data_IF_685123905613
#
_entry.id   IF_685123905613
#
_cell.length_a   1.000
_cell.length_b   1.000
_cell.length_c   1.000
_cell.angle_alpha   90.00
_cell.angle_beta   90.00
_cell.angle_gamma   90.00
#
_symmetry.space_group_name_H-M   'P 1'
#
loop_
_entity.id
_entity.type
_entity.pdbx_description
1 polymer ?
#
# COMPACT_ATOMS: atom_id res chain seq x y z
N UNK A 1 -2.04 -9.48 -35.30
CA UNK A 1 -2.47 -8.45 -34.77
C UNK A 1 -1.48 -7.81 -33.27
N UNK A 2 -0.60 -8.10 -32.57
CA UNK A 2 -0.12 -7.89 -32.04
C UNK A 2 1.34 -6.97 -32.01
N UNK A 3 1.69 -6.47 -33.32
CA UNK A 3 3.33 -5.98 -33.64
C UNK A 3 3.20 -4.67 -33.20
N UNK A 4 2.04 -3.82 -32.98
CA UNK A 4 2.06 -2.30 -32.60
C UNK A 4 1.13 -2.18 -31.70
N UNK A 5 0.90 -2.55 -30.54
CA UNK A 5 0.56 -2.37 -29.54
C UNK A 5 1.59 -1.64 -28.36
N UNK A 6 1.42 -0.64 -28.14
CA UNK A 6 2.58 -0.13 -27.64
C UNK A 6 2.58 -0.58 -25.96
N UNK A 7 1.56 -2.22 -25.52
CA UNK A 7 2.31 -2.97 -24.64
C UNK A 7 2.82 -4.03 -25.97
N UNK A 8 4.16 -3.91 -26.07
CA UNK A 8 4.67 -5.11 -26.26
C UNK A 8 4.66 -6.12 -25.40
N UNK A 9 4.36 -7.45 -25.79
CA UNK A 9 4.90 -8.25 -24.20
C UNK A 9 5.85 -7.91 -23.50
N UNK A 10 6.33 -6.69 -22.85
CA UNK A 10 7.09 -6.70 -21.91
C UNK A 10 6.96 -7.71 -20.88
N UNK A 11 8.17 -8.62 -20.65
CA UNK A 11 8.26 -9.39 -20.23
C UNK A 11 8.14 -8.73 -18.49
N UNK A 12 7.20 -8.54 -17.61
CA UNK A 12 7.29 -8.42 -16.36
C UNK A 12 6.08 -8.03 -15.78
N UNK A 13 5.36 -9.11 -15.28
CA UNK A 13 5.51 -9.07 -13.68
C UNK A 13 4.09 -8.28 -12.82
N UNK A 14 3.25 -8.01 -13.63
CA UNK A 14 1.88 -6.84 -13.20
C UNK A 14 0.63 -7.52 -13.10
N UNK A 15 0.51 -8.87 -11.66
CA UNK A 15 -0.41 -9.92 -11.81
C UNK A 15 -1.83 -9.49 -12.02
N UNK A 16 -2.49 -8.66 -13.27
CA UNK A 16 -3.52 -9.04 -13.77
C UNK A 16 -3.86 -10.18 -14.92
N UNK A 17 -2.92 -10.83 -15.18
CA UNK A 17 -2.86 -12.07 -15.28
C UNK A 17 -4.03 -13.43 -14.56
N UNK A 18 -3.32 -12.94 -13.85
CA UNK A 18 -4.14 -14.69 -12.63
C UNK A 18 -5.49 -14.09 -12.28
N UNK A 19 -5.81 -12.98 -11.89
CA UNK A 19 -7.31 -12.49 -11.49
C UNK A 19 -8.36 -13.09 -12.74
N UNK A 20 -7.78 -12.46 -14.06
CA UNK A 20 -9.11 -13.01 -15.11
C UNK A 20 -8.60 -14.64 -15.52
N UNK A 21 -7.61 -15.37 -15.26
CA UNK A 21 -7.62 -16.39 -15.27
C UNK A 21 -8.04 -17.35 -14.14
N UNK A 22 -8.90 -16.52 -12.92
CA UNK A 22 -8.98 -17.43 -11.57
C UNK A 22 -10.44 -17.16 -12.13
N UNK A 23 -11.24 -15.46 -12.60
CA UNK A 23 -12.41 -15.50 -12.75
C UNK A 23 -12.49 -16.52 -13.79
N UNK A 24 -12.31 -16.96 -15.09
CA UNK A 24 -12.30 -17.87 -16.26
C UNK A 24 -12.49 -18.97 -15.55
N UNK A 25 -11.69 -19.89 -14.51
CA UNK A 25 -11.75 -21.31 -14.32
C UNK A 25 -13.03 -21.12 -13.06
N UNK A 26 -12.70 -20.10 -12.11
CA UNK A 26 -13.94 -20.19 -10.58
C UNK A 26 -15.28 -19.94 -10.79
N UNK A 27 -14.82 -18.48 -11.46
CA UNK A 27 -16.33 -17.41 -11.18
C UNK A 27 -16.96 -17.47 -12.54
N UNK A 28 -17.19 -18.00 -13.90
CA UNK A 28 -17.14 -17.22 -15.07
C UNK A 28 -18.25 -16.16 -15.43
N UNK A 29 -19.50 -16.71 -14.46
CA UNK A 29 -20.58 -15.56 -14.27
C UNK A 29 -20.11 -14.46 -14.37
N UNK A 30 -19.70 -13.78 -13.34
CA UNK A 30 -18.87 -12.87 -12.98
C UNK A 30 -18.18 -11.61 -14.01
N UNK A 31 -17.59 -12.71 -14.49
CA UNK A 31 -16.74 -12.34 -15.80
C UNK A 31 -17.29 -11.00 -16.48
N UNK A 32 -18.32 -10.35 -16.56
CA UNK A 32 -19.21 -9.36 -16.73
C UNK A 32 -18.96 -7.77 -16.18
N UNK A 33 -18.68 -8.25 -15.00
CA UNK A 33 -18.75 -7.10 -14.09
C UNK A 33 -17.14 -7.07 -13.71
N UNK A 34 -16.26 -8.32 -13.52
CA UNK A 34 -14.80 -8.09 -13.09
C UNK A 34 -14.08 -7.48 -14.20
N UNK A 35 -14.37 -7.29 -15.48
CA UNK A 35 -13.50 -6.52 -16.91
C UNK A 35 -14.27 -5.32 -17.51
N UNK A 36 -13.07 -4.92 -17.66
CA UNK A 36 -13.23 -3.70 -18.22
C UNK A 36 -14.15 -3.38 -19.74
N UNK A 37 -14.12 -4.63 -20.84
CA UNK A 37 -14.28 -4.51 -21.77
C UNK A 37 -13.32 -4.50 -22.63
N UNK A 38 -13.53 -4.83 -23.59
CA UNK A 38 -12.74 -4.66 -24.72
C UNK A 38 -13.34 -3.53 -25.94
N UNK A 39 -11.78 -3.16 -26.31
CA UNK A 39 -12.45 -2.15 -27.13
C UNK A 39 -11.60 -2.50 -28.23
N UNK A 40 -11.88 -2.22 -29.42
CA UNK A 40 -11.62 -2.53 -30.72
C UNK A 40 -11.33 -1.49 -32.03
N UNK A 41 -10.90 -0.81 -33.07
CA UNK A 41 -11.17 -0.25 -33.93
C UNK A 41 -10.79 -0.93 -35.10
N UNK A 42 -11.25 -0.83 -36.12
CA UNK A 42 -11.20 -1.38 -37.46
C UNK A 42 -11.24 -0.60 -38.56
N UNK A 43 -10.51 -0.88 -39.62
CA UNK A 43 -10.56 0.17 -40.97
C UNK A 43 -11.88 0.19 -42.05
N UNK A 44 -12.05 -0.61 -42.15
CA UNK A 44 -13.68 -0.97 -42.65
C UNK A 44 -14.55 -1.98 -41.96
N UNK A 45 -16.18 -1.59 -42.20
CA UNK A 45 -17.33 -2.52 -41.51
C UNK A 45 -17.50 -3.65 -42.48
N UNK A 46 -16.49 -3.76 -43.83
CA UNK A 46 -16.87 -5.06 -44.04
C UNK A 46 -15.91 -5.70 -43.64
N UNK A 47 -15.46 -5.61 -42.72
CA UNK A 47 -14.46 -6.71 -42.02
C UNK A 47 -15.12 -7.46 -40.97
N UNK A 48 -16.27 -6.45 -40.93
CA UNK A 48 -17.06 -7.38 -39.82
C UNK A 48 -18.27 -8.22 -41.04
N UNK A 49 -18.17 -9.61 -40.33
CA UNK A 49 -19.29 -10.33 -40.34
C UNK A 49 -20.04 -10.88 -38.97
N UNK A 50 -21.24 -10.34 -38.60
CA UNK A 50 -22.06 -10.06 -38.24
C UNK A 50 -23.24 -11.34 -38.16
N UNK A 51 -23.33 -12.02 -39.24
CA UNK A 51 -23.96 -13.10 -39.84
C UNK A 51 -24.53 -13.87 -38.66
N UNK A 52 -23.59 -14.26 -38.01
CA UNK A 52 -23.92 -15.38 -36.57
C UNK A 52 -24.11 -14.47 -35.34
N UNK A 53 -25.24 -15.44 -35.56
CA UNK A 53 -26.12 -14.41 -33.30
C UNK A 53 -25.10 -15.23 -32.38
N UNK A 54 -24.51 -15.91 -32.85
CA UNK A 54 -23.13 -16.26 -31.49
C UNK A 54 -22.04 -15.95 -31.64
N UNK A 55 -21.80 -15.66 -32.45
CA UNK A 55 -20.45 -15.12 -33.21
C UNK A 55 -20.05 -13.50 -33.78
N UNK A 56 -19.07 -12.92 -33.72
CA UNK A 56 -18.76 -11.94 -34.81
C UNK A 56 -17.41 -12.11 -34.97
N UNK A 57 -17.20 -12.46 -36.36
CA UNK A 57 -16.26 -12.74 -37.43
C UNK A 57 -15.42 -11.52 -37.60
N UNK A 58 -13.94 -10.99 -37.34
CA UNK A 58 -13.47 -10.02 -38.16
C UNK A 58 -12.65 -10.52 -39.25
N UNK A 59 -12.48 -10.09 -40.47
CA UNK A 59 -11.75 -10.29 -41.50
C UNK A 59 -10.61 -9.41 -41.25
N UNK A 60 -9.39 -9.86 -41.49
CA UNK A 60 -7.71 -9.39 -41.18
C UNK A 60 -6.79 -9.77 -42.14
N UNK A 61 -6.94 -9.37 -43.06
CA UNK A 61 -5.60 -9.36 -44.31
C UNK A 61 -4.39 -8.45 -43.81
N UNK A 62 -4.66 -7.52 -43.11
CA UNK A 62 -3.00 -6.66 -42.61
C UNK A 62 -3.32 -6.81 -41.39
N UNK A 63 -1.87 -6.36 -40.81
CA UNK A 63 -1.94 -6.08 -39.24
C UNK A 63 -2.60 -4.76 -39.08
N UNK A 64 -2.51 -3.24 -39.98
CA UNK A 64 -2.97 -2.49 -39.54
C UNK A 64 -4.60 -1.98 -39.70
N UNK A 65 -5.64 -3.41 -40.02
CA UNK A 65 -6.85 -3.05 -40.58
C UNK A 65 -7.62 -3.53 -39.20
N UNK A 66 -7.13 -3.80 -37.88
CA UNK A 66 -7.60 -4.06 -36.84
C UNK A 66 -6.24 -3.56 -35.44
N UNK A 67 -7.00 -2.87 -34.48
CA UNK A 67 -6.07 -2.47 -33.18
C UNK A 67 -6.81 -2.78 -31.93
N UNK A 68 -6.44 -2.96 -31.20
CA UNK A 68 -7.13 -3.40 -29.49
C UNK A 68 -6.60 -1.91 -29.00
N UNK A 69 -7.29 -1.47 -28.67
CA UNK A 69 -7.09 -0.29 -27.51
C UNK A 69 -7.20 -0.11 -26.32
N UNK A 70 -8.22 -1.21 -25.48
CA UNK A 70 -8.09 -1.26 -24.46
C UNK A 70 -8.61 -3.31 -24.30
N UNK A 71 -8.28 -4.10 -23.65
CA UNK A 71 -8.79 -5.16 -23.47
C UNK A 71 -7.72 -6.31 -23.89
N UNK A 72 -6.51 -5.85 -24.19
CA UNK A 72 -5.51 -6.75 -24.74
C UNK A 72 -4.77 -7.73 -24.24
N UNK A 73 -4.90 -7.49 -22.62
CA UNK A 73 -4.53 -8.68 -21.75
C UNK A 73 -5.69 -9.93 -21.47
N UNK A 74 -7.12 -9.00 -21.14
CA UNK A 74 -8.00 -10.14 -21.38
C UNK A 74 -8.60 -11.02 -22.59
N UNK A 75 -8.18 -10.26 -23.94
CA UNK A 75 -7.69 -11.41 -24.89
C UNK A 75 -6.93 -12.30 -24.62
N UNK A 76 -5.88 -12.16 -24.63
CA UNK A 76 -4.75 -12.84 -24.74
C UNK A 76 -4.72 -13.98 -23.66
N UNK A 77 -5.06 -13.62 -22.48
CA UNK A 77 -5.55 -14.20 -21.52
C UNK A 77 -6.92 -15.25 -21.48
N UNK A 78 -8.19 -15.00 -22.00
CA UNK A 78 -8.74 -15.64 -22.87
C UNK A 78 -8.26 -16.48 -23.73
N UNK A 79 -7.89 -15.96 -24.81
CA UNK A 79 -7.42 -17.43 -25.60
C UNK A 79 -6.41 -18.60 -25.15
N UNK A 80 -5.93 -18.07 -24.21
CA UNK A 80 -4.62 -19.19 -23.47
C UNK A 80 -5.38 -19.84 -22.69
N UNK A 81 -6.42 -19.34 -22.19
CA UNK A 81 -7.27 -20.26 -21.31
C UNK A 81 -8.02 -21.10 -22.02
N UNK A 82 -8.40 -20.83 -22.81
CA UNK A 82 -9.26 -21.40 -24.14
C UNK A 82 -8.31 -22.43 -25.22
N UNK A 83 -7.53 -22.49 -25.61
CA UNK A 83 -6.70 -22.68 -26.52
C UNK A 83 -5.74 -23.14 -26.44
N UNK A 84 -4.95 -23.07 -25.15
CA UNK A 84 -3.38 -23.61 -25.01
C UNK A 84 -3.73 -25.10 -23.91
N UNK A 85 -3.11 -25.92 -24.36
CA UNK A 85 -2.88 -27.07 -23.22
C UNK A 85 -2.22 -26.27 -21.79
N UNK A 86 -3.42 -26.73 -21.07
CA UNK A 86 -3.28 -25.94 -19.55
C UNK A 86 -3.74 -27.15 -18.31
N UNK A 87 -3.68 -27.29 -16.83
CA UNK A 87 -4.55 -28.19 -16.37
C UNK A 87 -5.81 -27.74 -15.88
N UNK A 88 -6.82 -27.47 -16.80
CA UNK A 88 -7.66 -26.68 -17.38
C UNK A 88 -8.71 -28.44 -17.85
N UNK A 89 -9.53 -28.70 -16.86
CA UNK A 89 -10.62 -29.52 -17.67
C UNK A 89 -11.57 -28.97 -18.74
N UNK A 90 -12.55 -29.81 -19.67
CA UNK A 90 -12.99 -29.22 -20.41
C UNK A 90 -14.48 -29.11 -20.04
N UNK A 91 -14.63 -29.30 -18.97
CA UNK A 91 -15.89 -28.73 -18.57
C UNK A 91 -15.55 -27.48 -17.95
N UNK A 92 -14.66 -27.01 -17.88
CA UNK A 92 -13.95 -25.75 -17.15
C UNK A 92 -13.83 -24.92 -18.16
N UNK A 93 -13.53 -25.20 -19.44
CA UNK A 93 -13.37 -24.41 -20.82
C UNK A 93 -14.92 -24.23 -21.13
N UNK A 94 -15.79 -25.22 -21.39
CA UNK A 94 -17.51 -25.40 -21.85
C UNK A 94 -18.03 -23.88 -21.11
N UNK A 95 -18.07 -24.07 -19.80
CA UNK A 95 -18.99 -23.53 -18.45
C UNK A 95 -17.91 -21.48 -18.52
N UNK A 96 -16.84 -21.63 -19.23
CA UNK A 96 -15.81 -20.42 -19.36
C UNK A 96 -16.51 -19.41 -20.74
N UNK A 97 -16.89 -20.49 -21.92
CA UNK A 97 -17.09 -19.63 -23.23
C UNK A 97 -18.57 -19.85 -22.76
N UNK A 98 -19.68 -20.64 -22.47
CA UNK A 98 -21.15 -20.01 -22.20
C UNK A 98 -21.49 -18.90 -21.07
N UNK A 99 -20.29 -18.73 -20.00
CA UNK A 99 -20.86 -17.63 -18.91
C UNK A 99 -19.97 -16.98 -18.77
N UNK A 100 -18.97 -16.33 -19.46
CA UNK A 100 -18.22 -15.61 -19.35
C UNK A 100 -18.10 -14.63 -20.49
N UNK A 101 -19.39 -13.33 -20.52
CA UNK A 101 -19.77 -12.09 -21.25
C UNK A 101 -18.86 -11.14 -20.91
N UNK A 102 -18.45 -10.10 -22.19
CA UNK A 102 -17.40 -9.22 -21.49
C UNK A 102 -18.12 -8.32 -22.57
N UNK A 103 -18.34 -7.19 -22.52
CA UNK A 103 -18.65 -5.70 -23.32
C UNK A 103 -17.58 -5.55 -24.37
N UNK A 104 -18.03 -5.85 -25.64
CA UNK A 104 -17.06 -5.17 -26.53
C UNK A 104 -17.50 -3.81 -27.13
N UNK A 105 -16.38 -3.38 -27.65
CA UNK A 105 -16.84 -1.96 -28.69
C UNK A 105 -15.93 -2.03 -29.84
N UNK A 106 -16.76 -1.89 -30.88
CA UNK A 106 -16.10 -1.59 -32.26
C UNK A 106 -16.39 -0.54 -32.96
N UNK A 107 -15.03 0.11 -33.23
CA UNK A 107 -15.27 1.47 -33.63
C UNK A 107 -14.54 1.21 -35.08
N UNK A 108 -15.33 1.58 -35.89
CA UNK A 108 -14.60 2.11 -37.62
C UNK A 108 -14.28 3.30 -37.93
N UNK A 109 -13.07 2.98 -38.47
CA UNK A 109 -12.81 4.58 -39.03
C UNK A 109 -12.46 4.06 -40.36
N UNK A 110 -13.18 5.08 -41.07
CA UNK A 110 -12.54 4.46 -42.70
C UNK A 110 -11.33 5.13 -43.42
N UNK A 111 -10.30 6.29 -42.73
CA UNK A 111 -9.02 5.86 -42.85
C UNK A 111 -7.73 5.54 -41.99
N UNK A 112 -7.01 4.62 -42.56
CA UNK A 112 -5.76 4.08 -41.67
C UNK A 112 -5.13 5.50 -41.05
N UNK A 113 -5.13 6.56 -41.34
CA UNK A 113 -4.49 7.68 -40.99
C UNK A 113 -5.50 8.51 -39.68
N UNK A 114 -6.83 8.45 -39.67
CA UNK A 114 -7.83 8.52 -38.64
C UNK A 114 -7.45 7.90 -37.94
N UNK A 115 -7.43 6.19 -37.96
CA UNK A 115 -7.44 4.78 -37.02
C UNK A 115 -6.48 5.19 -36.28
N UNK A 116 -5.10 5.99 -37.27
CA UNK A 116 -3.81 6.12 -36.11
C UNK A 116 -4.27 7.47 -34.99
N UNK A 117 -4.39 8.31 -35.54
CA UNK A 117 -4.81 9.39 -34.54
C UNK A 117 -6.20 8.74 -33.62
N UNK A 118 -6.80 8.58 -34.18
CA UNK A 118 -7.83 8.05 -32.97
C UNK A 118 -7.46 7.04 -32.45
N UNK A 119 -6.62 6.09 -32.71
CA UNK A 119 -5.92 5.02 -31.67
C UNK A 119 -5.29 5.95 -30.37
N UNK A 120 -4.05 7.18 -30.77
CA UNK A 120 -3.98 7.51 -30.04
C UNK A 120 -4.71 8.53 -29.12
N UNK A 121 -5.90 9.01 -29.35
CA UNK A 121 -6.65 9.61 -28.56
C UNK A 121 -7.40 8.94 -27.82
N UNK A 122 -8.12 7.85 -27.96
CA UNK A 122 -8.70 7.32 -27.59
C UNK A 122 -8.15 6.20 -26.52
N UNK A 123 -6.61 5.73 -26.64
CA UNK A 123 -5.81 5.25 -26.04
C UNK A 123 -5.44 6.18 -24.28
N UNK A 124 -5.29 7.40 -24.83
CA UNK A 124 -4.87 8.10 -24.22
C UNK A 124 -6.12 8.96 -23.16
N UNK A 125 -7.08 8.65 -23.45
CA UNK A 125 -7.95 9.33 -22.84
C UNK A 125 -8.55 7.61 -21.93
N UNK A 126 -8.92 6.39 -22.87
CA UNK A 126 -9.04 5.28 -21.63
C UNK A 126 -8.19 4.66 -20.44
N UNK A 127 -6.78 5.51 -21.05
CA UNK A 127 -5.44 5.12 -19.71
C UNK A 127 -5.19 6.05 -19.02
N UNK A 128 -5.56 7.34 -19.60
CA UNK A 128 -6.03 8.72 -18.53
C UNK A 128 -7.05 8.59 -17.51
N UNK A 129 -8.24 7.48 -17.79
CA UNK A 129 -9.11 7.15 -16.69
C UNK A 129 -7.93 6.38 -15.56
N UNK A 130 -7.22 7.05 -14.85
CA UNK A 130 -6.82 6.95 -13.27
C UNK A 130 -6.94 5.18 -13.50
N UNK A 131 -6.17 3.64 -13.26
CA UNK A 131 -6.45 2.77 -12.91
C UNK A 131 -7.10 2.99 -11.55
N UNK A 132 -8.06 2.28 -11.01
CA UNK A 132 -8.13 2.31 -9.64
C UNK A 132 -7.25 1.61 -8.91
N UNK A 133 -6.58 2.31 -7.71
CA UNK A 133 -5.52 1.56 -7.15
C UNK A 133 -5.70 0.89 -6.20
N UNK A 134 -5.07 -0.41 -5.42
CA UNK A 134 -5.49 -1.23 -4.66
C UNK A 134 -5.58 0.20 -3.24
N UNK A 135 -4.93 1.13 -3.24
CA UNK A 135 -5.81 2.09 -2.00
C UNK A 135 -7.24 2.76 -2.23
N UNK A 136 -7.69 2.61 -3.36
CA UNK A 136 -8.95 3.05 -4.14
C UNK A 136 -9.91 2.11 -3.49
N UNK A 137 -9.81 1.04 -3.43
CA UNK A 137 -10.21 -0.30 -2.97
C UNK A 137 -10.22 -0.53 -1.39
N UNK A 138 -9.19 -0.02 -1.21
CA UNK A 138 -9.23 -0.38 0.54
C UNK A 138 -9.97 0.73 1.64
N UNK A 139 -10.32 1.55 0.38
CA UNK A 139 -11.27 2.76 1.12
C UNK A 139 -12.71 1.85 1.23
N UNK A 140 -12.89 1.03 0.78
CA UNK A 140 -14.15 0.35 1.23
C UNK A 140 -14.26 -0.67 2.02
N UNK A 141 -12.70 -0.62 2.80
CA UNK A 141 -12.62 -1.56 3.98
C UNK A 141 -13.71 -1.17 4.90
N UNK A 142 -14.41 -1.83 6.04
CA UNK A 142 -15.51 -1.63 6.96
C UNK A 142 -14.50 -0.84 8.34
N UNK A 143 -13.22 -1.03 8.07
CA UNK A 143 -12.10 -0.30 9.09
C UNK A 143 -12.33 1.31 8.88
N UNK A 144 -11.98 1.41 7.75
CA UNK A 144 -11.69 2.79 6.91
C UNK A 144 -13.04 3.92 7.49
N UNK A 145 -13.81 2.99 7.02
CA UNK A 145 -15.36 3.74 7.38
C UNK A 145 -15.65 3.65 8.75
N UNK A 146 -15.61 2.78 9.54
CA UNK A 146 -15.81 2.78 10.73
C UNK A 146 -15.00 3.60 11.84
N UNK A 147 -13.54 3.69 11.33
CA UNK A 147 -12.81 5.21 11.87
C UNK A 147 -13.32 6.28 11.46
N UNK A 148 -13.86 6.73 10.43
CA UNK A 148 -14.27 7.79 10.36
C UNK A 148 -15.59 8.12 10.60
N UNK A 149 -16.30 7.21 10.63
CA UNK A 149 -17.79 7.27 11.51
C UNK A 149 -17.62 7.63 12.88
N UNK A 150 -16.57 7.01 13.46
CA UNK A 150 -15.99 7.19 15.50
C UNK A 150 -15.65 9.07 15.08
N UNK A 151 -14.65 9.39 13.96
CA UNK A 151 -14.29 10.44 13.53
C UNK A 151 -15.11 11.74 13.59
N UNK A 152 -16.67 11.47 13.04
CA UNK A 152 -17.88 12.44 12.94
C UNK A 152 -18.32 11.94 14.26
N UNK A 153 -19.07 11.12 14.80
CA UNK A 153 -19.62 10.92 16.45
C UNK A 153 -18.76 11.23 17.48
N UNK A 154 -17.50 11.40 17.67
CA UNK A 154 -16.54 12.38 18.18
C UNK A 154 -15.76 13.28 17.96
N UNK A 155 -16.36 13.91 16.95
CA UNK A 155 -15.82 15.72 16.37
C UNK A 155 -15.31 16.07 17.53
N UNK A 156 -14.18 16.64 17.20
CA UNK A 156 -13.27 17.85 18.19
C UNK A 156 -12.55 17.38 19.78
N UNK A 157 -12.71 15.95 19.74
CA UNK A 157 -11.64 14.97 20.24
C UNK A 157 -10.45 14.79 19.64
N UNK A 158 -9.40 14.63 20.38
CA UNK A 158 -8.23 14.98 19.67
C UNK A 158 -7.75 13.32 19.02
N UNK A 159 -8.05 12.67 19.98
CA UNK A 159 -7.38 11.28 19.90
C UNK A 159 -7.94 10.35 18.45
N UNK A 160 -9.10 11.16 17.93
CA UNK A 160 -10.26 10.89 17.26
C UNK A 160 -9.54 11.52 15.30
N UNK A 161 -9.86 10.88 14.00
CA UNK A 161 -8.70 11.46 12.92
C UNK A 161 -9.66 11.05 11.95
N UNK A 162 -9.50 11.56 10.25
CA UNK A 162 -9.78 11.24 9.23
C UNK A 162 -9.44 10.57 8.65
N UNK A 163 -9.95 9.59 7.82
CA UNK A 163 -9.03 8.91 6.75
C UNK A 163 -9.32 9.41 5.61
N UNK A 164 -8.57 10.45 4.79
CA UNK A 164 -9.01 11.00 3.47
C UNK A 164 -8.94 9.95 2.62
N UNK A 165 -9.88 9.98 1.68
CA UNK A 165 -9.74 9.30 0.32
C UNK A 165 -9.13 10.18 -0.39
N UNK A 166 -8.63 9.21 -1.93
CA UNK A 166 -7.33 9.63 -3.39
C UNK A 166 -8.58 11.38 -3.22
N UNK A 167 -8.26 12.36 -3.40
CA UNK A 167 -8.47 13.31 -4.42
C UNK A 167 -9.38 13.71 -3.43
N UNK A 168 -10.29 13.57 -2.63
CA UNK A 168 -11.06 14.58 -1.58
C UNK A 168 -10.78 15.53 -1.64
N UNK A 169 -11.35 16.63 -1.30
CA UNK A 169 -10.89 17.67 -0.65
C UNK A 169 -11.90 18.54 0.47
N UNK A 170 -11.17 17.97 1.63
CA UNK A 170 -12.41 18.22 3.06
C UNK A 170 -11.80 19.19 4.24
N UNK A 171 -12.40 20.10 4.86
CA UNK A 171 -11.96 20.98 6.24
C UNK A 171 -11.48 20.23 7.37
N UNK A 172 -12.18 18.82 7.44
CA UNK A 172 -11.59 18.10 8.40
C UNK A 172 -10.55 18.14 9.15
N UNK A 173 -10.14 18.00 10.41
CA UNK A 173 -8.92 18.20 11.22
C UNK A 173 -8.85 17.19 12.43
N UNK A 174 -8.26 16.35 12.81
CA UNK A 174 -6.73 15.81 11.93
C UNK A 174 -7.43 15.07 11.21
N UNK A 175 -6.64 14.87 10.09
CA UNK A 175 -6.69 13.58 8.93
C UNK A 175 -5.65 13.36 8.30
N UNK A 176 -5.46 12.07 7.81
CA UNK A 176 -4.32 11.54 7.31
C UNK A 176 -4.95 10.25 6.14
N UNK A 177 -3.40 10.79 5.42
CA UNK A 177 -3.30 9.60 3.88
C UNK A 177 -3.57 8.15 4.59
N UNK A 178 -4.37 7.17 3.65
CA UNK A 178 -4.68 5.76 4.26
C UNK A 178 -3.01 5.82 3.89
N UNK A 179 -2.17 5.99 3.06
CA UNK A 179 -0.66 5.52 2.92
C UNK A 179 -0.01 5.27 3.96
N UNK A 180 -0.57 6.59 4.93
CA UNK A 180 0.83 7.08 6.14
C UNK A 180 -0.19 6.44 7.30
N UNK A 181 -0.90 6.21 7.15
CA UNK A 181 -1.83 5.43 8.29
C UNK A 181 -1.61 4.20 8.39
N UNK A 182 -1.07 3.34 7.19
CA UNK A 182 -0.61 2.07 7.29
C UNK A 182 0.47 1.93 7.62
N UNK A 183 1.53 2.93 7.26
CA UNK A 183 3.33 3.10 7.79
C UNK A 183 2.86 3.47 9.15
N UNK A 184 2.41 4.17 9.86
CA UNK A 184 2.57 4.37 11.24
C UNK A 184 1.96 3.86 12.31
N UNK A 185 0.78 2.78 11.66
CA UNK A 185 -0.35 1.75 12.39
C UNK A 185 0.95 0.54 12.66
N UNK A 186 1.66 0.02 11.35
CA UNK A 186 2.61 -0.67 11.45
C UNK A 186 3.80 -0.83 12.42
N UNK A 187 4.42 0.75 11.99
CA UNK A 187 5.38 1.13 12.83
C UNK A 187 5.53 1.40 14.45
N UNK A 188 4.14 1.68 14.87
CA UNK A 188 4.08 2.19 16.17
C UNK A 188 3.14 1.02 16.97
N UNK A 189 1.95 0.71 16.34
CA UNK A 189 0.65 -0.62 16.73
C UNK A 189 1.64 -1.77 16.90
N UNK A 190 2.07 -2.37 15.40
CA UNK A 190 2.72 -3.51 15.44
C UNK A 190 4.47 -3.71 16.08
N UNK A 191 4.48 -2.80 16.44
CA UNK A 191 6.01 -2.54 16.45
C UNK A 191 7.18 -3.27 15.71
N UNK A 192 6.39 -2.73 14.09
CA UNK A 192 7.26 -3.69 13.39
C UNK A 192 7.39 -2.05 12.31
N UNK A 193 8.75 -1.16 12.52
CA UNK A 193 9.28 -0.05 12.13
C UNK A 193 9.88 -0.47 10.61
N UNK A 194 10.62 -1.61 10.28
CA UNK A 194 11.29 -2.02 9.56
C UNK A 194 10.45 -2.30 8.34
N UNK A 195 9.44 -3.30 8.59
CA UNK A 195 8.42 -3.53 8.11
C UNK A 195 7.62 -2.53 7.60
N UNK A 196 7.34 -1.36 8.23
CA UNK A 196 6.75 -0.38 7.76
C UNK A 196 7.56 0.57 6.83
N UNK A 197 8.81 0.53 6.86
CA UNK A 197 9.93 0.98 5.68
C UNK A 197 9.65 0.17 4.32
N UNK A 198 9.87 -0.95 4.57
CA UNK A 198 10.07 -1.84 3.47
C UNK A 198 9.32 -1.66 2.45
N UNK A 199 7.66 -2.27 3.22
CA UNK A 199 6.83 -2.74 2.12
C UNK A 199 6.15 -1.09 1.61
N UNK A 200 5.41 -1.63 0.26
CA UNK A 200 4.71 -0.54 -0.50
C UNK A 200 3.38 -0.65 0.17
N UNK A 201 2.54 0.53 -0.13
CA UNK A 201 1.13 0.80 0.60
C UNK A 201 0.24 -0.57 0.48
N UNK A 202 0.08 -0.92 -0.92
CA UNK A 202 -0.34 -1.92 -1.58
C UNK A 202 -0.10 -3.41 -0.80
N UNK A 203 1.12 -3.72 0.01
CA UNK A 203 1.35 -5.19 0.36
C UNK A 203 0.98 -4.76 1.70
N UNK A 204 1.17 -3.58 2.59
CA UNK A 204 0.64 -3.27 3.80
C UNK A 204 -0.57 -3.47 4.19
N UNK A 205 -1.76 -3.16 2.97
CA UNK A 205 -3.02 -3.31 2.93
C UNK A 205 -3.74 -4.59 2.51
N UNK A 206 -2.89 -5.24 1.78
CA UNK A 206 -3.05 -6.65 1.57
C UNK A 206 -2.63 -7.82 2.45
N UNK A 207 -1.81 -7.37 3.26
CA UNK A 207 -1.49 -7.97 4.70
C UNK A 207 -2.16 -7.60 5.80
N UNK A 208 -2.44 -6.54 5.78
CA UNK A 208 -3.93 -6.17 6.79
C UNK A 208 -5.36 -6.25 6.60
N UNK A 209 -5.24 -6.61 5.09
CA UNK A 209 -6.55 -7.37 4.97
C UNK A 209 -6.59 -9.29 5.32
N UNK A 210 -5.42 -10.02 5.49
CA UNK A 210 -5.53 -11.16 6.05
C UNK A 210 -4.67 -10.94 7.30
N UNK A 211 -4.33 -10.08 7.98
CA UNK A 211 -4.26 -9.32 9.74
C UNK A 211 -5.55 -8.90 9.90
N UNK A 212 -6.52 -9.87 10.16
CA UNK A 212 -7.86 -9.40 10.79
C UNK A 212 -7.86 -8.74 12.16
N UNK A 213 -6.22 -8.64 12.81
CA UNK A 213 -6.37 -9.11 14.25
C UNK A 213 -7.12 -7.88 15.08
N UNK A 214 -7.20 -6.82 14.51
CA UNK A 214 -8.58 -5.72 15.22
C UNK A 214 -9.31 -5.23 13.85
N UNK A 215 -9.46 -5.74 13.21
CA UNK A 215 -10.88 -5.16 12.05
C UNK A 215 -11.89 -5.72 12.71
N UNK A 216 -12.26 -7.25 12.43
CA UNK A 216 -13.17 -8.02 13.04
C UNK A 216 -13.51 -7.34 15.00
N UNK A 217 -12.61 -6.98 15.97
CA UNK A 217 -12.91 -6.25 16.81
C UNK A 217 -13.77 -4.89 16.60
N UNK A 218 -13.17 -3.95 15.70
CA UNK A 218 -13.61 -2.93 15.89
C UNK A 218 -14.90 -2.60 15.18
N UNK A 219 -15.14 -3.49 14.34
CA UNK A 219 -16.41 -3.53 13.09
C UNK A 219 -17.65 -4.22 13.56
N UNK A 220 -17.14 -5.24 14.83
CA UNK A 220 -17.94 -6.31 14.82
C UNK A 220 -18.50 -5.55 16.46
N UNK A 221 -17.63 -4.64 17.12
CA UNK A 221 -17.92 -3.95 18.52
C UNK A 221 -18.92 -3.06 18.76
N UNK A 222 -19.93 -3.60 19.60
CA UNK A 222 -20.70 -1.95 20.24
C UNK A 222 -19.45 -1.24 21.02
N UNK A 223 -19.18 -1.30 21.15
CA UNK A 223 -17.67 -0.74 21.97
C UNK A 223 -16.51 0.03 21.08
N UNK A 224 -16.91 0.26 19.78
CA UNK A 224 -15.77 0.72 18.89
C UNK A 224 -14.88 1.73 19.24
N UNK A 225 -15.60 2.57 19.98
CA UNK A 225 -14.80 3.72 20.86
C UNK A 225 -14.09 3.04 21.50
N UNK A 226 -13.81 2.35 21.91
CA UNK A 226 -12.80 1.83 23.91
C UNK A 226 -11.51 0.94 22.64
N UNK A 227 -12.23 0.19 21.75
CA UNK A 227 -11.09 -0.64 20.48
C UNK A 227 -10.30 0.46 19.79
N UNK A 228 -11.21 1.44 19.26
CA UNK A 228 -10.40 2.49 18.69
C UNK A 228 -9.21 2.98 19.75
N UNK A 229 -9.28 3.47 20.89
CA UNK A 229 -8.71 4.18 22.06
C UNK A 229 -7.53 3.19 22.64
N UNK A 230 -8.03 1.35 21.70
CA UNK A 230 -6.63 0.60 22.85
C UNK A 230 -6.02 0.50 21.48
N UNK A 231 -5.63 1.09 20.41
CA UNK A 231 -5.02 0.55 18.81
C UNK A 231 -4.72 1.54 18.00
N UNK A 232 -5.57 2.97 18.22
CA UNK A 232 -5.35 3.79 17.21
C UNK A 232 -5.06 5.26 17.98
N UNK A 233 -5.26 5.29 19.18
CA UNK A 233 -4.67 6.70 20.41
C UNK A 233 -3.76 7.72 19.97
N UNK A 234 -2.25 6.77 19.89
CA UNK A 234 -1.63 7.62 19.60
C UNK A 234 -1.15 7.86 18.28
N UNK A 235 -1.85 7.12 17.41
CA UNK A 235 -1.57 7.94 15.48
C UNK A 235 -1.43 9.04 15.39
N UNK A 236 -2.52 10.10 16.17
CA UNK A 236 -2.36 11.46 15.73
C UNK A 236 -1.14 11.97 16.10
N UNK A 237 -0.64 11.69 17.43
CA UNK A 237 0.95 12.42 17.89
C UNK A 237 2.28 11.96 17.01
N UNK A 238 1.85 10.66 17.09
CA UNK A 238 2.97 9.65 15.79
C UNK A 238 2.71 10.10 14.59
N UNK A 239 2.15 10.49 13.78
CA UNK A 239 2.26 11.30 12.52
C UNK A 239 2.84 13.14 12.60
N UNK A 240 2.52 13.40 13.59
CA UNK A 240 2.87 14.66 14.28
C UNK A 240 4.56 13.88 14.41
N UNK A 241 4.87 13.70 15.07
CA UNK A 241 6.02 13.03 15.42
C UNK A 241 6.99 12.71 14.18
N UNK A 242 6.51 12.02 13.02
CA UNK A 242 6.89 11.53 11.69
C UNK A 242 7.45 12.44 11.03
N UNK A 243 6.15 13.83 11.23
CA UNK A 243 6.77 15.14 10.14
C UNK A 243 7.46 15.41 10.78
N UNK A 244 7.50 16.03 12.25
CA UNK A 244 8.71 16.45 12.86
C UNK A 244 9.77 16.24 12.44
N UNK A 245 10.19 14.92 12.24
CA UNK A 245 11.71 14.16 12.06
C UNK A 245 11.76 14.83 10.83
N UNK A 246 11.19 14.47 9.96
CA UNK A 246 11.29 14.42 8.33
C UNK A 246 11.38 16.15 7.86
N UNK A 247 11.04 16.92 8.44
CA UNK A 247 11.53 18.49 8.69
C UNK A 247 13.05 18.67 9.32
N UNK A 248 13.33 18.19 10.29
CA UNK A 248 14.97 18.05 11.21
C UNK A 248 15.92 17.02 10.44
N UNK A 249 15.52 16.11 9.94
CA UNK A 249 16.41 15.38 8.62
C UNK A 249 16.85 16.17 7.45
N UNK A 250 16.29 17.35 7.34
CA UNK A 250 16.91 18.13 6.04
C UNK A 250 18.07 19.48 7.26
N UNK A 251 17.87 19.82 8.38
CA UNK A 251 18.82 20.56 9.34
C UNK A 251 19.29 20.26 9.89
N UNK A 252 19.58 18.71 10.51
CA UNK A 252 20.07 18.45 11.50
C UNK A 252 21.70 17.84 10.70
N UNK A 253 22.74 17.97 11.40
CA UNK A 253 24.07 17.63 11.11
C UNK A 253 24.38 16.63 12.16
N UNK A 254 24.13 15.28 11.37
CA UNK A 254 24.39 14.17 12.79
C UNK A 254 26.32 13.01 12.17
N UNK A 255 26.82 12.40 12.71
CA UNK A 255 27.82 11.88 12.49
C UNK A 255 27.20 10.80 11.35
N UNK A 256 25.85 9.72 12.34
CA UNK A 256 25.72 8.72 10.70
C UNK A 256 24.34 9.43 10.14
N UNK A 257 24.33 9.99 9.10
CA UNK A 257 23.72 10.41 7.90
C UNK A 257 22.42 8.87 7.92
N UNK A 258 22.75 7.87 7.27
CA UNK A 258 22.32 6.85 6.84
C UNK A 258 21.22 6.68 8.26
N UNK A 259 21.51 6.53 9.28
CA UNK A 259 20.42 6.50 10.43
C UNK A 259 19.77 7.76 10.38
N UNK A 260 19.81 8.67 10.08
CA UNK A 260 18.90 9.86 10.24
C UNK A 260 18.31 9.58 8.66
N UNK A 261 18.16 9.60 7.57
CA UNK A 261 17.91 9.30 6.69
C UNK A 261 17.07 8.12 6.09
N UNK A 262 17.15 7.17 7.06
CA UNK A 262 16.39 5.82 6.87
C UNK A 262 15.38 5.63 8.45
N UNK A 263 15.75 6.00 9.54
CA UNK A 263 15.64 5.55 10.68
C UNK A 263 14.00 6.06 11.32
N UNK A 264 13.82 6.78 10.57
CA UNK A 264 12.63 7.10 10.66
C UNK A 264 11.58 6.70 11.72
N UNK A 265 11.13 5.75 11.10
CA UNK A 265 10.00 4.79 11.78
C UNK A 265 10.45 4.07 13.15
N UNK A 266 11.95 3.68 12.96
CA UNK A 266 12.44 3.03 14.43
C UNK A 266 12.34 4.52 15.28
N UNK A 267 12.52 5.51 15.13
CA UNK A 267 12.69 6.60 15.99
C UNK A 267 10.78 6.70 16.48
N UNK A 268 10.19 6.84 15.90
CA UNK A 268 8.84 7.29 15.64
C UNK A 268 7.88 5.89 16.93
N UNK A 269 8.45 5.01 16.37
CA UNK A 269 7.69 3.72 16.80
C UNK A 269 8.17 3.34 18.84
N UNK A 270 9.42 3.71 18.59
CA UNK A 270 10.67 3.80 19.82
C UNK A 270 9.98 4.96 21.02
N UNK A 271 9.38 5.75 20.25
CA UNK A 271 8.69 7.41 21.19
C UNK A 271 7.62 6.35 21.57
N UNK A 272 6.86 6.39 20.80
CA UNK A 272 5.86 5.75 21.09
C UNK A 272 5.66 4.85 22.28
N UNK A 273 6.46 3.52 21.77
CA UNK A 273 6.44 2.75 23.02
C UNK A 273 7.01 3.30 24.30
N UNK A 274 8.41 4.23 24.52
CA UNK A 274 8.48 4.81 25.92
C UNK A 274 7.14 5.24 26.32
N UNK A 275 6.01 6.45 25.59
CA UNK A 275 5.26 6.82 26.31
C UNK A 275 3.47 6.34 26.49
N UNK A 276 4.22 4.97 26.03
CA UNK A 276 3.38 4.05 26.37
C UNK A 276 3.97 2.63 27.35
N UNK A 277 4.93 3.01 27.73
CA UNK A 277 5.41 1.92 28.85
C UNK A 277 5.71 0.75 28.11
N UNK A 278 5.75 0.57 27.22
CA UNK A 278 5.83 -0.69 26.55
C UNK A 278 4.89 -1.16 26.07
N UNK A 279 3.76 -1.15 26.75
CA UNK A 279 2.31 -1.92 26.51
C UNK A 279 1.77 -2.09 25.12
N UNK A 280 1.44 -2.69 24.93
CA UNK A 280 0.23 -2.83 23.72
C UNK A 280 -0.76 -2.10 23.27
N UNK A 281 -1.60 -2.07 24.87
CA UNK A 281 -2.76 -1.33 24.83
C UNK A 281 -2.72 -0.01 25.13
N UNK A 282 -2.94 0.64 23.67
CA UNK A 282 -2.86 2.17 24.53
C UNK A 282 -4.25 3.30 24.34
N UNK A 283 -4.96 2.62 25.59
CA UNK A 283 -6.17 3.02 25.76
C UNK A 283 -6.08 4.53 26.72
N UNK A 284 -4.73 3.74 27.33
CA UNK A 284 -4.19 4.98 28.39
C UNK A 284 -2.90 5.98 28.24
N UNK A 285 -2.90 5.70 26.50
CA UNK A 285 -1.75 6.98 25.90
C UNK A 285 -2.32 8.01 26.18
N UNK A 286 -1.04 8.57 26.59
CA UNK A 286 -1.91 10.45 26.81
C UNK A 286 -2.03 11.38 25.36
N UNK A 287 -2.69 11.99 25.52
CA UNK A 287 -3.33 12.78 24.66
C UNK A 287 -2.65 14.24 24.37
N UNK A 288 -1.72 13.65 23.90
CA UNK A 288 -0.37 14.72 23.25
C UNK A 288 -0.65 15.70 21.98
N UNK A 289 -1.85 16.52 22.55
CA UNK A 289 -2.15 17.53 21.04
C UNK A 289 -1.57 18.52 21.24
N UNK A 290 -1.15 19.15 19.91
CA UNK A 290 -0.25 20.55 19.26
C UNK A 290 0.83 19.87 18.71
N UNK A 291 1.93 21.05 18.77
CA UNK A 291 3.36 21.08 17.58
C UNK A 291 3.72 20.01 18.67
N UNK A 292 4.98 19.48 18.01
CA UNK A 292 5.89 18.65 18.63
C UNK A 292 6.71 20.02 18.99
N UNK A 293 7.79 20.11 20.65
CA UNK A 293 8.64 20.72 20.49
C UNK A 293 9.85 21.01 19.96
N UNK A 294 10.21 22.04 19.61
CA UNK A 294 11.97 22.24 18.73
C UNK A 294 12.82 21.29 19.44
N UNK A 295 12.82 21.49 21.14
CA UNK A 295 13.68 20.88 21.97
C UNK A 295 13.76 19.43 21.67
N UNK A 296 12.16 18.88 21.00
CA UNK A 296 12.72 16.83 20.19
C UNK A 296 13.51 17.21 19.26
N UNK A 297 14.13 18.52 18.48
CA UNK A 297 15.10 17.80 17.86
C UNK A 297 16.78 17.18 18.30
N UNK A 298 16.47 18.02 19.50
CA UNK A 298 17.70 16.90 20.68
C UNK A 298 17.46 15.63 20.50
N UNK A 299 16.64 15.09 20.88
CA UNK A 299 16.03 14.03 21.15
C UNK A 299 16.23 13.29 19.84
N UNK A 300 16.57 13.63 18.67
CA UNK A 300 16.89 12.80 17.56
C UNK A 300 18.15 12.54 17.35
N UNK A 301 18.50 13.46 17.76
CA UNK A 301 20.42 13.61 17.43
C UNK A 301 20.89 12.90 18.97
N UNK A 302 20.12 12.81 20.03
CA UNK A 302 21.12 11.27 20.98
C UNK A 302 20.57 10.44 20.45
N UNK A 303 19.17 9.77 20.19
CA UNK A 303 18.70 8.92 19.86
C UNK A 303 19.72 8.38 18.26
N UNK A 304 19.77 9.24 17.54
CA UNK A 304 21.03 8.66 16.38
C UNK A 304 22.11 7.82 17.06
N UNK A 305 23.41 8.77 18.16
CA UNK A 305 24.31 8.21 18.82
C UNK A 305 23.98 6.92 19.46
N UNK A 306 22.90 6.45 20.02
CA UNK A 306 22.27 5.69 20.91
C UNK A 306 22.17 4.29 20.43
N UNK A 307 21.48 4.46 18.98
CA UNK A 307 21.29 3.88 18.16
C UNK A 307 22.35 2.86 17.01
N UNK A 308 23.17 3.90 16.80
CA UNK A 308 24.56 3.41 16.19
C UNK A 308 25.11 2.71 17.21
N UNK A 309 25.20 3.17 18.19
CA UNK A 309 25.95 2.02 19.67
C UNK A 309 25.36 0.51 19.65
N UNK A 310 23.70 0.60 19.24
CA UNK A 310 22.92 -0.69 19.47
C UNK A 310 23.19 -1.58 18.38
N UNK A 311 23.55 -0.98 17.31
CA UNK A 311 23.69 -1.61 15.93
C UNK A 311 25.04 -2.28 16.14
N UNK A 312 25.86 -1.30 16.64
CA UNK A 312 27.60 -2.08 16.49
C UNK A 312 27.43 -3.35 17.41
N UNK A 313 26.88 -2.93 18.73
CA UNK A 313 26.71 -4.54 19.48
C UNK A 313 25.95 -5.49 18.90
N UNK A 314 24.79 -4.92 18.05
CA UNK A 314 24.39 -5.87 17.33
C UNK A 314 24.68 -6.63 16.13
N UNK A 315 25.80 -6.01 15.47
CA UNK A 315 26.76 -6.61 14.27
C UNK A 315 27.60 -7.43 15.30
N UNK A 316 28.22 -7.02 16.37
CA UNK A 316 29.13 -7.97 17.24
C UNK A 316 28.02 -9.09 17.60
N UNK A 317 27.29 -9.71 18.55
CA UNK A 317 26.60 -10.16 18.50
C UNK A 317 26.32 -11.40 18.02
N UNK A 318 26.13 -11.05 16.30
CA UNK A 318 25.40 -12.06 15.23
C UNK A 318 27.10 -11.66 14.40
N UNK A 319 27.73 -11.99 14.74
CA UNK A 319 28.97 -11.69 14.15
C UNK A 319 29.60 -11.85 12.41
N UNK A 320 28.37 -10.30 12.79
CA UNK A 320 28.09 -10.08 10.82
C UNK A 320 29.28 -9.18 10.36
N UNK A 321 29.71 -10.03 9.77
CA UNK A 321 31.61 -9.65 9.07
C UNK A 321 30.78 -8.59 7.92
N UNK A 322 32.38 -7.78 7.93
CA UNK A 322 32.28 -6.49 6.94
C UNK A 322 30.40 -5.71 6.76
N UNK A 323 29.59 -5.30 7.93
CA UNK A 323 28.50 -4.90 8.27
C UNK A 323 28.86 -3.35 7.74
N UNK A 324 28.41 -2.74 7.36
CA UNK A 324 28.03 -1.70 6.67
C UNK A 324 26.49 -1.18 7.16
N UNK A 325 26.18 0.25 7.71
CA UNK A 325 25.27 0.75 8.08
C UNK A 325 24.77 1.35 6.85
N UNK A 326 23.62 1.07 6.33
CA UNK A 326 22.67 1.25 5.09
C UNK A 326 21.09 1.21 5.35
N UNK A 327 20.43 1.74 3.80
CA UNK A 327 19.10 1.84 3.76
C UNK A 327 18.26 -0.01 4.74
N UNK A 328 19.41 -1.03 4.01
CA UNK A 328 18.89 -2.23 4.41
C UNK A 328 18.85 -2.60 5.67
N UNK A 329 19.53 -1.75 6.67
CA UNK A 329 19.72 -2.07 8.10
C UNK A 329 18.07 -1.63 8.73
N UNK A 330 17.27 -0.77 7.41
CA UNK A 330 16.21 -0.08 8.57
C UNK A 330 15.11 -1.25 7.88
N UNK A 331 15.16 -2.19 6.76
CA UNK A 331 14.17 -2.78 6.35
C UNK A 331 13.69 -3.74 7.40
N UNK A 332 14.19 -4.19 8.21
CA UNK A 332 13.66 -5.49 9.20
C UNK A 332 13.76 -4.98 10.60
N UNK A 333 13.31 -5.98 11.25
CA UNK A 333 12.87 -5.28 12.46
C UNK A 333 13.86 -5.45 13.57
N UNK A 334 14.95 -6.50 13.53
CA UNK A 334 16.17 -7.06 14.21
C UNK A 334 16.32 -5.89 15.20
N UNK A 335 17.46 -5.27 14.67
CA UNK A 335 17.57 -3.77 15.47
C UNK A 335 16.75 -3.34 16.37
N UNK A 336 15.60 -3.08 15.78
CA UNK A 336 14.69 -2.30 16.67
C UNK A 336 13.80 -3.04 17.71
N UNK A 337 13.85 -4.15 17.28
CA UNK A 337 13.71 -5.31 18.91
C UNK A 337 14.94 -5.49 19.82
N UNK A 338 16.06 -5.37 19.39
CA UNK A 338 17.43 -5.30 20.25
C UNK A 338 17.13 -4.09 20.79
N UNK A 339 17.20 -2.64 20.23
CA UNK A 339 17.03 -1.65 21.21
C UNK A 339 15.59 -1.63 21.99
N UNK A 340 14.77 -2.29 21.90
CA UNK A 340 13.55 -2.19 22.64
C UNK A 340 14.08 -3.28 23.57
N UNK A 341 14.41 -4.20 23.81
CA UNK A 341 14.59 -5.25 24.32
C UNK A 341 16.32 -5.35 25.31
N UNK A 342 17.09 -4.00 25.39
CA UNK A 342 18.39 -3.47 25.98
C UNK A 342 18.44 -3.95 27.15
N UNK A 343 18.02 -3.88 27.81
CA UNK A 343 18.06 -3.86 28.87
C UNK A 343 17.99 -5.39 29.71
N UNK A 344 17.58 -6.33 28.73
CA UNK A 344 18.19 -7.10 29.15
C UNK A 344 18.84 -8.38 28.03
N UNK A 345 19.56 -7.68 27.06
CA UNK A 345 20.21 -8.63 25.76
C UNK A 345 21.42 -7.99 25.54
N UNK A 346 21.29 -6.75 26.10
CA UNK A 346 22.45 -5.16 25.95
C UNK A 346 23.61 -5.98 26.73
N UNK A 347 24.65 -5.91 26.31
CA UNK A 347 26.32 -5.97 27.31
C UNK A 347 26.67 -4.63 27.64
N UNK A 348 27.00 -3.78 26.99
CA UNK A 348 27.24 -1.85 27.11
C UNK A 348 26.57 -1.72 28.69
N UNK A 349 26.47 -2.22 30.11
CA UNK A 349 26.36 -0.86 31.06
C UNK A 349 26.11 0.36 31.03
N UNK A 350 27.25 1.04 29.93
CA UNK A 350 27.04 2.40 30.25
C UNK A 350 25.96 2.83 29.06
N UNK A 351 25.77 1.81 28.07
CA UNK A 351 24.54 2.54 27.15
C UNK A 351 23.27 1.58 27.64
N UNK A 352 23.05 1.15 28.70
CA UNK A 352 22.03 0.79 29.37
C UNK A 352 21.25 1.99 29.71
N UNK A 353 22.69 2.57 30.67
CA UNK A 353 21.88 3.82 31.63
C UNK A 353 21.94 5.07 30.83
N UNK A 354 22.52 5.09 29.62
CA UNK A 354 22.42 6.15 28.66
C UNK A 354 21.17 6.10 28.13
N UNK A 355 20.90 4.93 27.38
CA UNK A 355 19.17 4.61 27.33
C UNK A 355 18.42 5.16 28.45
N UNK A 356 18.60 4.68 29.48
CA UNK A 356 17.45 5.12 30.55
C UNK A 356 17.31 6.09 30.88
N UNK A 357 18.33 6.89 30.54
CA UNK A 357 18.55 9.01 30.99
C UNK A 357 17.64 9.28 29.81
N UNK A 358 17.73 8.91 28.20
CA UNK A 358 17.51 8.79 27.11
C UNK A 358 15.55 8.98 27.26
N UNK A 359 15.14 7.85 27.91
CA UNK A 359 13.82 7.35 28.19
C UNK A 359 13.11 8.11 29.13
N UNK A 360 14.08 8.42 29.82
CA UNK A 360 13.51 9.53 30.98
C UNK A 360 13.14 11.14 30.32
N UNK A 361 14.21 11.69 29.67
CA UNK A 361 14.32 13.04 28.68
C UNK A 361 13.21 12.62 28.08
N UNK A 362 12.90 11.49 27.04
CA UNK A 362 11.93 11.45 26.31
C UNK A 362 10.60 11.54 26.93
N UNK A 363 10.06 11.31 28.25
CA UNK A 363 8.88 11.49 29.44
C UNK A 363 8.86 12.91 29.76
N UNK A 364 10.11 13.42 30.16
CA UNK A 364 10.47 15.21 30.55
C UNK A 364 9.37 15.85 28.73
N UNK A 365 9.98 15.69 28.32
CA UNK A 365 9.60 16.71 26.56
C UNK A 365 8.23 16.22 26.20
N UNK A 366 7.09 15.29 26.62
CA UNK A 366 6.04 15.24 26.25
C UNK A 366 5.01 14.73 27.09
N UNK A 367 5.35 14.31 28.33
CA UNK A 367 4.36 14.24 29.28
C UNK A 367 4.60 15.64 30.49
#
# INVERSE_FOLDING_TARGET
MFAKNLRYKLNERLGVEQPIHITLKETPEEFWYLNNGITMMITDKKLLDLSSSSAIRVGCTDKMEISIINGAQTISTAADFLYRPQDITDMERTRAVEQAKVLLRINVMNDSRELRKGKDRISIALNRQKPITIEDISYTNEVISMINQLYEKYHGEKEFFYLLKRGENTSKFPKHMLKDFGKIVRACVLQEPGSARALSVNEILKEDEKNEIYAEELTGSNHAREVFERYYRPVNFAMRLSSFYMKQMNKLKVSSPQILSNGRYYFVAYIVRILNAGQKDYAAFPVLDGPIPESASELIEQYMELLEQVIEEHVKRYELEDYQINSNTFKNDRVYHDLCEYDKIGESETLKKDLQAYEEKVREVFL
#
